data_IF_563951446879
#
_entry.id   IF_563951446879
#
_cell.length_a   1.000
_cell.length_b   1.000
_cell.length_c   1.000
_cell.angle_alpha   90.00
_cell.angle_beta   90.00
_cell.angle_gamma   90.00
#
_symmetry.space_group_name_H-M   'P 1'
#
loop_
_entity.id
_entity.type
_entity.pdbx_description
1 polymer ?
#
# COMPACT_ATOMS: atom_id res chain seq x y z
N UNK A 1 55.18 -45.55 -21.22
CA UNK A 1 55.16 -45.51 -19.89
C UNK A 1 56.96 -44.68 -19.55
N UNK A 2 56.75 -43.71 -19.04
CA UNK A 2 57.82 -42.90 -18.47
C UNK A 2 58.09 -42.91 -17.18
N UNK A 3 59.07 -43.17 -16.40
CA UNK A 3 59.72 -43.95 -14.92
C UNK A 3 60.11 -42.58 -14.16
N UNK A 4 59.06 -41.32 -14.20
CA UNK A 4 58.96 -40.30 -13.08
C UNK A 4 58.01 -40.13 -11.93
N UNK A 5 57.41 -41.35 -11.78
CA UNK A 5 56.46 -41.45 -10.50
C UNK A 5 56.30 -42.41 -9.71
N UNK A 6 58.26 -42.87 -9.15
CA UNK A 6 58.64 -43.05 -8.39
C UNK A 6 59.65 -43.12 -7.99
N UNK A 7 59.95 -42.33 -6.97
CA UNK A 7 60.11 -42.72 -5.66
C UNK A 7 59.62 -41.52 -4.79
N UNK A 8 58.79 -41.61 -3.49
CA UNK A 8 58.63 -41.72 -2.33
C UNK A 8 59.62 -41.38 -1.79
N UNK A 9 59.63 -40.20 -1.00
CA UNK A 9 60.27 -39.50 0.85
C UNK A 9 59.88 -38.39 0.88
N UNK A 10 60.04 -37.55 2.10
CA UNK A 10 60.02 -36.44 2.61
C UNK A 10 60.03 -35.24 2.28
N UNK A 11 59.20 -34.51 2.11
CA UNK A 11 59.08 -33.26 3.16
C UNK A 11 57.69 -32.31 3.88
N UNK A 12 57.83 -32.55 5.11
CA UNK A 12 56.77 -31.27 5.55
C UNK A 12 55.76 -31.58 6.33
N UNK A 13 55.82 -32.32 7.91
CA UNK A 13 54.75 -32.67 8.61
C UNK A 13 54.35 -30.33 9.05
N UNK A 14 52.86 -30.43 8.24
CA UNK A 14 52.58 -28.66 8.27
C UNK A 14 51.92 -28.83 9.95
N UNK A 15 52.15 -28.08 10.75
CA UNK A 15 51.50 -28.64 11.97
C UNK A 15 49.91 -28.26 11.80
N UNK A 16 49.47 -28.71 12.46
CA UNK A 16 47.58 -29.13 12.24
C UNK A 16 47.61 -28.02 12.57
N UNK A 17 47.35 -26.67 11.89
CA UNK A 17 46.68 -25.62 12.18
C UNK A 17 45.31 -25.46 13.18
N UNK A 18 44.86 -24.93 13.97
CA UNK A 18 43.70 -24.56 14.50
C UNK A 18 42.48 -24.41 13.81
N UNK A 19 42.62 -24.13 12.15
CA UNK A 19 41.79 -23.57 11.56
C UNK A 19 41.13 -24.78 10.91
N UNK A 20 41.25 -26.54 10.79
CA UNK A 20 40.38 -26.95 11.03
C UNK A 20 39.13 -27.66 12.40
N UNK A 21 39.03 -26.79 13.01
CA UNK A 21 38.12 -26.85 13.89
C UNK A 21 37.10 -25.84 13.32
N UNK A 22 35.99 -26.94 12.84
CA UNK A 22 34.44 -25.91 12.27
C UNK A 22 33.92 -25.27 13.58
N UNK A 23 33.45 -23.95 13.63
CA UNK A 23 32.83 -23.50 14.42
C UNK A 23 31.72 -24.21 14.65
N UNK A 24 31.66 -24.36 16.43
CA UNK A 24 30.45 -25.73 16.47
C UNK A 24 29.59 -24.06 17.25
N UNK A 25 28.98 -23.28 16.47
CA UNK A 25 27.85 -22.73 16.46
C UNK A 25 26.76 -22.90 15.70
N UNK A 26 26.32 -23.44 16.75
CA UNK A 26 24.73 -23.75 16.02
C UNK A 26 23.54 -22.38 16.22
N UNK A 27 24.26 -21.85 17.43
CA UNK A 27 23.44 -20.69 18.04
C UNK A 27 23.13 -19.65 17.36
N UNK A 28 24.27 -19.16 16.64
CA UNK A 28 24.20 -17.60 15.62
C UNK A 28 23.86 -17.76 14.38
N UNK A 29 24.16 -19.15 13.30
CA UNK A 29 23.76 -18.93 12.13
C UNK A 29 22.05 -18.62 11.35
N UNK A 30 21.57 -18.34 12.43
CA UNK A 30 19.95 -17.80 12.41
C UNK A 30 20.41 -16.22 11.68
N UNK A 31 21.23 -15.65 12.49
CA UNK A 31 21.05 -14.03 11.94
C UNK A 31 21.71 -13.80 10.24
N UNK A 32 20.83 -14.55 9.29
CA UNK A 32 21.05 -14.17 7.95
C UNK A 32 20.76 -12.41 8.45
N UNK A 33 21.50 -11.33 8.02
CA UNK A 33 21.27 -9.93 7.69
C UNK A 33 20.34 -10.61 6.17
N UNK A 34 18.98 -10.60 6.41
CA UNK A 34 18.25 -10.13 5.15
C UNK A 34 18.86 -9.10 4.18
N UNK A 35 19.06 -8.93 2.85
CA UNK A 35 19.60 -7.84 1.91
C UNK A 35 18.07 -7.32 2.03
N UNK A 36 18.39 -5.95 2.45
CA UNK A 36 16.76 -4.90 2.54
C UNK A 36 16.18 -4.86 0.78
N UNK A 37 16.83 -5.51 0.22
CA UNK A 37 16.76 -5.53 -1.44
C UNK A 37 16.34 -7.12 -1.95
N UNK A 38 14.99 -7.28 -2.34
CA UNK A 38 14.38 -8.60 -2.76
C UNK A 38 15.23 -8.82 -4.02
N UNK A 39 15.86 -10.05 -4.34
CA UNK A 39 16.38 -10.74 -5.28
C UNK A 39 15.62 -10.54 -6.24
N UNK A 40 15.78 -10.79 -7.55
CA UNK A 40 15.21 -10.29 -8.40
C UNK A 40 14.34 -11.63 -8.64
N UNK A 41 14.76 -13.04 -8.56
CA UNK A 41 13.87 -13.86 -8.51
C UNK A 41 13.04 -14.09 -7.29
N UNK A 42 13.43 -13.73 -6.24
CA UNK A 42 12.32 -13.17 -5.29
C UNK A 42 11.10 -12.20 -5.35
N UNK A 43 11.56 -11.02 -6.38
CA UNK A 43 10.33 -10.15 -6.69
C UNK A 43 9.14 -10.95 -7.92
N UNK A 44 10.12 -11.82 -8.98
CA UNK A 44 9.42 -12.52 -9.72
C UNK A 44 8.55 -13.18 -9.26
N UNK A 45 8.98 -14.62 -8.05
CA UNK A 45 8.21 -15.45 -7.50
C UNK A 45 7.00 -14.32 -6.78
N UNK A 46 6.99 -13.26 -6.03
CA UNK A 46 5.97 -12.57 -5.59
C UNK A 46 5.17 -11.50 -6.82
N UNK A 47 5.62 -11.46 -8.08
CA UNK A 47 4.65 -11.18 -8.55
C UNK A 47 3.94 -12.05 -9.40
N UNK A 48 3.96 -13.15 -9.15
CA UNK A 48 3.66 -14.43 -10.09
C UNK A 48 2.64 -15.02 -8.57
N UNK A 49 2.75 -14.94 -7.40
CA UNK A 49 1.82 -15.48 -6.68
C UNK A 49 0.88 -14.17 -5.79
N UNK A 50 0.88 -12.77 -6.52
CA UNK A 50 0.31 -11.61 -6.22
C UNK A 50 -0.39 -11.86 -7.70
N UNK A 51 -0.03 -12.29 -8.63
CA UNK A 51 -0.72 -12.46 -10.29
C UNK A 51 -1.91 -13.56 -9.97
N UNK A 52 -1.57 -14.89 -9.36
CA UNK A 52 -2.36 -15.78 -8.88
C UNK A 52 -3.36 -15.72 -8.13
N UNK A 53 -3.38 -14.60 -7.00
CA UNK A 53 -4.33 -14.46 -5.95
C UNK A 53 -4.95 -13.53 -6.74
N UNK A 54 -5.09 -12.38 -7.85
CA UNK A 54 -5.45 -11.50 -8.48
C UNK A 54 -6.50 -12.28 -9.09
N UNK A 55 -5.99 -13.35 -10.00
CA UNK A 55 -6.79 -14.60 -10.47
C UNK A 55 -7.90 -15.19 -10.43
N UNK A 56 -7.27 -15.83 -8.94
CA UNK A 56 -8.62 -16.29 -7.95
C UNK A 56 -9.60 -15.51 -7.69
N UNK A 57 -9.20 -14.24 -7.50
CA UNK A 57 -10.56 -13.07 -7.11
C UNK A 57 -11.02 -13.39 -8.15
N UNK A 58 -10.65 -12.81 -9.19
CA UNK A 58 -11.55 -12.87 -10.52
C UNK A 58 -12.23 -13.15 -10.92
N UNK A 59 -11.41 -14.73 -10.46
CA UNK A 59 -12.76 -15.85 -10.93
C UNK A 59 -14.23 -15.93 -10.22
N UNK A 60 -13.33 -15.40 -8.55
CA UNK A 60 -14.51 -15.68 -7.17
C UNK A 60 -15.76 -14.51 -7.48
N UNK A 61 -15.35 -13.62 -8.05
CA UNK A 61 -15.98 -12.01 -8.10
C UNK A 61 -16.34 -11.79 -9.89
N UNK A 62 -15.96 -12.93 -10.77
CA UNK A 62 -16.14 -12.38 -12.05
C UNK A 62 -17.55 -11.91 -12.59
N UNK A 63 -18.74 -11.98 -11.94
CA UNK A 63 -19.87 -11.53 -12.03
C UNK A 63 -20.45 -10.81 -10.58
N UNK A 64 -19.99 -9.94 -10.32
CA UNK A 64 -20.13 -9.13 -9.09
C UNK A 64 -22.16 -8.88 -8.85
N UNK A 65 -22.63 -9.10 -8.13
CA UNK A 65 -24.14 -9.14 -8.02
C UNK A 65 -24.38 -7.33 -7.61
N UNK A 66 -23.57 -6.20 -8.68
CA UNK A 66 -24.34 -5.08 -8.15
C UNK A 66 -25.44 -4.38 -8.89
N UNK A 67 -26.53 -3.87 -8.94
CA UNK A 67 -27.37 -3.53 -9.57
C UNK A 67 -26.18 -2.34 -10.95
N UNK A 68 -25.49 -1.83 -10.55
CA UNK A 68 -24.79 -0.95 -11.25
C UNK A 68 -24.17 -1.92 -12.27
N UNK A 69 -23.60 -2.97 -12.09
CA UNK A 69 -23.20 -3.85 -13.32
C UNK A 69 -23.92 -4.13 -14.16
N UNK A 70 -24.96 -4.75 -13.52
CA UNK A 70 -26.20 -5.09 -14.53
C UNK A 70 -26.77 -4.18 -15.74
N UNK A 71 -26.58 -3.06 -14.72
CA UNK A 71 -27.17 -1.55 -15.81
C UNK A 71 -25.86 -1.28 -17.13
N UNK A 72 -24.62 -1.41 -16.22
CA UNK A 72 -23.61 -1.43 -17.29
C UNK A 72 -23.22 -2.23 -18.31
N UNK A 73 -23.50 -4.02 -17.67
CA UNK A 73 -23.54 -4.75 -19.05
C UNK A 73 -24.51 -4.59 -19.88
N UNK A 74 -25.98 -4.21 -20.01
CA UNK A 74 -27.12 -3.94 -20.45
C UNK A 74 -26.75 -2.79 -21.86
N UNK A 75 -26.09 -2.02 -21.16
CA UNK A 75 -25.94 -0.72 -21.90
C UNK A 75 -24.35 -1.34 -22.90
N UNK A 76 -23.54 -1.95 -22.68
CA UNK A 76 -22.53 -2.73 -23.19
C UNK A 76 -22.90 -3.57 -23.99
N UNK A 77 -23.83 -4.50 -23.73
CA UNK A 77 -24.35 -5.60 -24.46
C UNK A 77 -25.24 -4.64 -26.28
N UNK A 78 -26.23 -3.34 -25.44
CA UNK A 78 -26.81 -2.41 -26.33
C UNK A 78 -25.79 -1.99 -27.46
N UNK A 79 -24.58 -1.49 -27.11
CA UNK A 79 -23.64 -0.92 -28.01
C UNK A 79 -23.00 -2.10 -28.69
N UNK A 80 -23.03 -3.46 -28.63
CA UNK A 80 -21.86 -4.65 -28.90
C UNK A 80 -23.51 -4.70 -30.08
N UNK A 81 -24.50 -5.15 -29.78
CA UNK A 81 -25.87 -5.60 -30.59
C UNK A 81 -26.14 -4.46 -31.87
N UNK A 82 -25.80 -2.99 -31.14
CA UNK A 82 -26.20 -2.28 -32.06
C UNK A 82 -25.07 -1.75 -33.20
N UNK A 83 -23.94 -2.22 -32.99
CA UNK A 83 -22.40 -1.99 -33.67
C UNK A 83 -23.27 -3.15 -34.67
N UNK A 84 -22.88 -4.45 -34.00
CA UNK A 84 -23.90 -5.76 -34.86
C UNK A 84 -24.66 -5.55 -36.24
N UNK A 85 -26.21 -4.71 -35.37
CA UNK A 85 -27.15 -4.13 -36.36
C UNK A 85 -26.24 -3.35 -37.27
N UNK A 86 -25.40 -2.70 -36.96
CA UNK A 86 -25.17 -1.16 -37.89
C UNK A 86 -24.26 -1.76 -39.18
N UNK A 87 -23.33 -2.54 -38.75
CA UNK A 87 -22.66 -3.55 -39.45
C UNK A 87 -23.38 -3.79 -40.87
N UNK A 88 -24.45 -5.27 -40.13
CA UNK A 88 -25.17 -6.09 -41.44
C UNK A 88 -26.13 -4.81 -42.22
N UNK A 89 -26.82 -3.78 -41.64
CA UNK A 89 -27.40 -2.88 -42.04
C UNK A 89 -26.99 -2.02 -43.20
N UNK A 90 -25.22 -2.08 -43.10
CA UNK A 90 -24.31 -1.01 -44.25
C UNK A 90 -24.16 -2.17 -45.32
N UNK A 91 -24.25 -3.39 -44.90
CA UNK A 91 -24.35 -4.20 -46.10
C UNK A 91 -25.92 -4.88 -46.71
N UNK A 92 -26.56 -4.70 -46.39
CA UNK A 92 -27.87 -4.88 -46.91
C UNK A 92 -28.13 -4.31 -47.11
N UNK A 93 -28.72 -3.07 -46.41
CA UNK A 93 -29.23 -1.69 -46.77
C UNK A 93 -28.72 -0.61 -47.98
N UNK A 94 -27.45 -1.31 -48.31
CA UNK A 94 -26.74 -0.98 -50.29
C UNK A 94 -27.29 -0.82 -51.19
N UNK A 95 -28.66 -1.76 -51.22
CA UNK A 95 -29.43 -1.56 -52.55
C UNK A 95 -30.68 -0.98 -52.42
N UNK A 96 -30.85 -0.04 -50.77
CA UNK A 96 -31.71 0.91 -50.70
C UNK A 96 -31.58 2.41 -50.08
N UNK A 97 -30.04 2.15 -50.02
CA UNK A 97 -29.76 3.13 -49.44
C UNK A 97 -28.53 4.41 -51.06
N UNK A 98 -27.94 5.10 -50.77
CA UNK A 98 -26.66 5.81 -51.32
C UNK A 98 -25.68 5.29 -50.41
N UNK A 99 -24.16 4.73 -51.49
CA UNK A 99 -23.44 4.79 -50.73
C UNK A 99 -23.00 5.11 -49.27
N UNK A 100 -23.38 6.89 -49.56
CA UNK A 100 -22.27 8.03 -48.43
C UNK A 100 -22.91 7.15 -47.48
N UNK A 101 -24.35 6.86 -47.23
CA UNK A 101 -25.33 6.96 -46.20
C UNK A 101 -24.66 5.13 -45.11
N UNK A 102 -23.99 3.99 -46.12
CA UNK A 102 -23.53 3.27 -45.85
C UNK A 102 -22.25 3.18 -44.95
N UNK A 103 -21.81 4.14 -45.23
CA UNK A 103 -20.46 4.41 -44.99
C UNK A 103 -20.61 5.39 -43.74
N UNK A 104 -21.23 6.29 -43.79
CA UNK A 104 -21.66 7.06 -42.21
C UNK A 104 -22.50 5.95 -40.92
N UNK A 105 -23.26 4.78 -41.67
CA UNK A 105 -23.39 3.75 -40.40
C UNK A 105 -22.53 2.70 -40.49
N UNK A 106 -21.36 2.75 -40.94
CA UNK A 106 -20.09 1.65 -40.94
C UNK A 106 -19.22 2.70 -39.81
N UNK A 107 -19.51 4.13 -39.97
CA UNK A 107 -18.32 4.79 -39.03
C UNK A 107 -19.37 4.36 -37.88
N UNK A 108 -20.64 4.83 -38.04
CA UNK A 108 -21.74 4.71 -36.39
C UNK A 108 -21.81 3.59 -35.51
N UNK A 109 -20.95 2.56 -36.85
CA UNK A 109 -20.57 1.18 -36.00
C UNK A 109 -19.43 0.81 -35.01
N UNK A 110 -18.19 1.99 -35.84
CA UNK A 110 -17.05 1.57 -35.22
C UNK A 110 -17.04 2.63 -33.63
N UNK A 111 -18.00 3.78 -33.44
CA UNK A 111 -18.56 4.56 -32.48
C UNK A 111 -18.51 3.80 -31.62
N UNK A 112 -19.83 2.88 -31.95
CA UNK A 112 -20.43 1.92 -30.64
C UNK A 112 -19.61 0.48 -30.32
N UNK A 113 -18.15 0.41 -31.25
CA UNK A 113 -17.12 -0.55 -30.98
C UNK A 113 -16.35 -0.05 -29.53
N UNK A 114 -16.08 1.29 -30.26
CA UNK A 114 -15.08 2.20 -29.58
C UNK A 114 -16.01 2.56 -28.26
N UNK A 115 -17.30 2.68 -28.24
CA UNK A 115 -17.62 3.16 -27.44
C UNK A 115 -17.93 1.96 -25.81
N UNK A 116 -18.42 0.84 -26.67
CA UNK A 116 -18.28 -0.23 -25.78
C UNK A 116 -16.99 -0.80 -25.37
N UNK A 117 -15.84 -0.80 -26.04
CA UNK A 117 -14.39 -1.00 -25.18
C UNK A 117 -14.40 0.21 -24.23
N UNK A 118 -14.43 1.45 -24.44
CA UNK A 118 -14.54 2.41 -23.21
C UNK A 118 -15.47 2.05 -22.04
N UNK A 119 -16.43 1.80 -21.99
CA UNK A 119 -17.75 0.67 -21.04
C UNK A 119 -16.91 -0.41 -20.64
N UNK A 120 -16.46 -0.79 -20.89
CA UNK A 120 -15.75 -2.40 -20.37
C UNK A 120 -14.58 -1.78 -19.70
N UNK A 121 -13.40 -1.29 -20.77
CA UNK A 121 -12.31 -1.22 -19.74
C UNK A 121 -12.30 0.23 -18.50
N UNK A 122 -13.47 0.86 -18.43
CA UNK A 122 -13.62 2.03 -17.54
C UNK A 122 -14.12 1.99 -16.31
N UNK A 123 -15.38 1.66 -17.20
CA UNK A 123 -17.12 1.31 -15.70
C UNK A 123 -16.70 -0.21 -15.11
N UNK A 124 -16.94 -1.17 -16.16
CA UNK A 124 -17.09 -2.31 -15.75
C UNK A 124 -16.12 -2.76 -14.78
N UNK A 125 -14.73 -2.52 -15.41
CA UNK A 125 -13.38 -3.39 -14.45
C UNK A 125 -13.57 -2.06 -13.30
N UNK A 126 -13.83 -1.09 -13.31
CA UNK A 126 -13.94 -0.28 -11.93
C UNK A 126 -14.65 -0.52 -11.21
N UNK A 127 -15.97 -0.90 -11.37
CA UNK A 127 -16.97 -1.72 -10.74
C UNK A 127 -16.96 -2.95 -10.06
N UNK A 128 -15.75 -4.21 -11.19
CA UNK A 128 -16.09 -5.49 -10.53
C UNK A 128 -14.47 -5.12 -9.44
N UNK A 129 -13.33 -4.26 -9.74
CA UNK A 129 -11.96 -3.85 -8.71
C UNK A 129 -12.69 -3.47 -7.32
N UNK A 130 -13.89 -2.42 -7.16
CA UNK A 130 -14.29 -1.58 -6.22
C UNK A 130 -14.99 -3.40 -5.65
N UNK A 131 -15.58 -3.99 -6.35
CA UNK A 131 -16.62 -5.04 -5.63
C UNK A 131 -15.43 -6.07 -4.56
N UNK A 132 -14.33 -6.24 -5.68
CA UNK A 132 -13.50 -7.45 -5.25
C UNK A 132 -12.62 -6.75 -3.71
N UNK A 133 -12.19 -5.30 -4.02
CA UNK A 133 -11.89 -4.41 -2.57
C UNK A 133 -12.59 -5.11 -1.38
N UNK A 134 -14.11 -4.32 -2.06
CA UNK A 134 -14.97 -4.33 -0.84
C UNK A 134 -14.86 -5.79 -0.12
N UNK A 135 -14.56 -7.40 -0.88
CA UNK A 135 -15.19 -8.79 -0.17
C UNK A 135 -13.64 -9.20 0.23
N UNK A 136 -12.49 -8.18 -0.15
CA UNK A 136 -11.55 -8.54 0.17
C UNK A 136 -11.09 -8.17 1.55
N UNK A 137 -11.93 -6.49 1.67
CA UNK A 137 -11.77 -5.63 2.95
C UNK A 137 -12.85 -6.48 4.09
N UNK A 138 -13.76 -7.15 3.86
CA UNK A 138 -15.39 -7.56 4.64
C UNK A 138 -14.50 -8.77 4.96
N UNK A 139 -13.61 -9.64 4.23
CA UNK A 139 -12.62 -11.08 4.81
C UNK A 139 -11.92 -10.80 5.68
N UNK A 140 -11.23 -9.78 5.16
CA UNK A 140 -9.99 -9.26 6.60
C UNK A 140 -11.04 -8.77 7.63
N UNK A 141 -11.80 -8.51 8.14
CA UNK A 141 -12.49 -8.18 9.13
C UNK A 141 -13.20 -9.07 9.60
N UNK A 142 -14.06 -9.92 8.82
CA UNK A 142 -14.26 -11.36 9.72
C UNK A 142 -13.32 -12.58 10.06
N UNK A 143 -12.62 -12.56 9.19
CA UNK A 143 -11.28 -13.32 9.83
C UNK A 143 -10.75 -12.37 10.89
N UNK A 144 -10.29 -11.18 11.00
CA UNK A 144 -9.98 -10.75 12.23
C UNK A 144 -11.06 -10.99 13.31
N UNK A 145 -12.49 -11.09 13.62
CA UNK A 145 -13.33 -11.15 14.34
C UNK A 145 -13.06 -12.76 14.71
N UNK A 146 -13.04 -13.74 13.13
CA UNK A 146 -12.98 -14.80 14.04
C UNK A 146 -12.06 -15.89 14.51
N UNK A 147 -10.95 -15.09 14.60
CA UNK A 147 -9.61 -15.02 14.65
C UNK A 147 -9.46 -14.64 16.29
N UNK A 148 -10.30 -13.50 16.84
CA UNK A 148 -10.45 -13.36 17.82
C UNK A 148 -11.39 -14.50 18.69
N UNK A 149 -12.61 -14.54 17.75
CA UNK A 149 -13.36 -15.55 18.37
C UNK A 149 -12.55 -16.79 19.03
N UNK A 150 -11.87 -17.15 18.05
CA UNK A 150 -11.25 -18.39 18.12
C UNK A 150 -9.78 -18.29 19.13
N UNK A 151 -9.48 -17.47 19.18
CA UNK A 151 -8.71 -16.87 20.13
C UNK A 151 -9.22 -16.79 21.81
N UNK A 152 -10.11 -16.42 21.85
CA UNK A 152 -11.23 -16.38 22.91
C UNK A 152 -11.98 -17.74 23.52
N UNK A 153 -12.15 -18.93 22.38
CA UNK A 153 -13.20 -19.77 22.46
C UNK A 153 -11.51 -20.75 23.41
N UNK A 154 -10.20 -21.06 22.55
CA UNK A 154 -8.94 -21.35 22.73
C UNK A 154 -8.53 -20.82 24.63
N UNK A 155 -8.65 -19.71 24.55
CA UNK A 155 -8.55 -19.67 25.96
C UNK A 155 -9.91 -20.11 27.55
N UNK A 156 -11.17 -20.10 26.27
CA UNK A 156 -11.86 -20.92 27.31
C UNK A 156 -11.86 -22.26 27.47
N UNK A 157 -11.22 -23.17 26.24
CA UNK A 157 -10.89 -24.36 26.56
C UNK A 157 -10.00 -24.97 27.17
N UNK A 158 -8.72 -23.38 27.30
CA UNK A 158 -7.70 -24.22 28.09
C UNK A 158 -7.67 -23.46 29.35
N UNK A 159 -8.97 -22.90 29.74
CA UNK A 159 -9.09 -23.04 31.06
C UNK A 159 -9.93 -23.96 31.87
N UNK A 160 -10.90 -24.24 30.91
CA UNK A 160 -11.59 -25.31 31.28
C UNK A 160 -10.96 -27.07 31.19
N UNK A 161 -9.97 -27.08 30.92
CA UNK A 161 -9.27 -28.32 30.58
C UNK A 161 -8.23 -28.08 31.91
N UNK A 162 -7.86 -27.10 32.51
CA UNK A 162 -7.19 -26.68 33.63
C UNK A 162 -8.04 -26.93 34.86
N UNK A 163 -8.97 -27.48 35.54
CA UNK A 163 -9.47 -27.41 36.46
C UNK A 163 -9.22 -29.12 37.00
N UNK A 164 -8.70 -29.69 37.74
CA UNK A 164 -7.58 -29.31 39.48
C UNK A 164 -7.01 -30.65 39.52
N UNK A 165 -5.88 -30.07 39.96
CA UNK A 165 -5.92 -30.86 41.76
C UNK A 165 -5.07 -28.34 42.46
N UNK A 166 -5.63 -28.64 43.44
CA UNK A 166 -4.77 -27.31 44.17
C UNK A 166 -3.14 -27.66 44.37
N UNK A 167 -2.53 -26.44 44.13
CA UNK A 167 -1.77 -25.71 45.30
C UNK A 167 -1.57 -24.19 45.81
N UNK A 168 -1.73 -23.83 47.00
CA UNK A 168 -1.27 -22.36 46.83
C UNK A 168 0.06 -21.64 46.68
N UNK A 169 0.21 -20.80 45.80
CA UNK A 169 1.58 -19.99 45.72
C UNK A 169 0.82 -18.73 44.88
N UNK A 170 0.98 -17.46 45.85
CA UNK A 170 0.72 -16.31 45.76
C UNK A 170 1.10 -15.57 43.90
N UNK A 171 0.15 -15.81 43.08
CA UNK A 171 0.29 -15.05 41.94
C UNK A 171 1.34 -13.72 42.12
N UNK A 172 2.39 -13.41 41.62
CA UNK A 172 3.32 -12.36 41.97
C UNK A 172 2.75 -11.40 40.58
N UNK A 173 2.17 -10.12 40.90
CA UNK A 173 1.76 -9.56 40.38
C UNK A 173 2.46 -9.25 39.23
N UNK A 174 2.60 -9.83 38.06
CA UNK A 174 2.79 -8.95 37.15
C UNK A 174 1.71 -7.79 36.64
N UNK A 175 1.80 -6.86 37.17
CA UNK A 175 0.99 -5.57 37.09
C UNK A 175 0.54 -5.12 35.84
N UNK A 176 -0.93 -4.62 35.59
CA UNK A 176 -1.25 -4.44 34.59
C UNK A 176 -1.23 -2.95 33.25
N UNK A 177 -0.02 -3.09 33.87
CA UNK A 177 0.99 -1.49 33.59
C UNK A 177 2.16 -2.40 32.72
N UNK A 178 2.62 -2.25 31.60
CA UNK A 178 3.29 -1.98 30.50
C UNK A 178 3.63 -0.51 30.23
N UNK A 179 3.86 0.17 31.67
CA UNK A 179 3.80 1.62 31.85
C UNK A 179 5.60 1.94 31.79
N UNK A 180 6.63 0.56 31.64
CA UNK A 180 8.23 1.34 31.43
C UNK A 180 8.82 1.80 30.27
N UNK A 181 7.79 1.94 29.29
CA UNK A 181 8.25 2.30 28.01
C UNK A 181 7.89 3.25 27.36
N UNK A 182 6.93 3.68 27.56
CA UNK A 182 5.58 4.92 27.12
C UNK A 182 5.44 6.10 27.56
N UNK A 183 6.35 6.54 28.79
CA UNK A 183 6.77 7.33 29.40
C UNK A 183 7.75 8.52 29.13
N UNK A 184 8.89 8.12 28.59
CA UNK A 184 10.31 8.41 28.61
C UNK A 184 9.91 9.24 27.63
N UNK A 185 9.03 8.97 25.98
CA UNK A 185 8.57 9.36 24.66
C UNK A 185 7.87 10.14 24.59
N UNK A 186 6.45 10.26 25.81
CA UNK A 186 5.42 11.57 25.73
C UNK A 186 6.39 12.22 26.30
N UNK A 187 7.22 12.96 27.46
CA UNK A 187 7.84 13.78 28.24
C UNK A 187 8.79 14.09 27.49
N UNK A 188 9.77 13.42 26.37
CA UNK A 188 10.50 13.94 25.80
C UNK A 188 9.54 14.57 24.37
N UNK A 189 8.85 14.71 24.10
CA UNK A 189 7.72 14.97 23.01
C UNK A 189 7.09 16.53 23.54
N UNK A 190 6.75 16.41 25.23
CA UNK A 190 6.39 17.21 26.42
C UNK A 190 7.20 18.61 26.50
N UNK A 191 8.17 18.01 26.59
CA UNK A 191 9.89 18.82 26.93
C UNK A 191 10.43 20.06 25.13
N UNK A 192 10.24 18.98 24.15
CA UNK A 192 10.40 19.61 22.79
C UNK A 192 9.29 20.57 22.31
N UNK A 193 8.32 20.26 23.27
CA UNK A 193 7.07 21.28 22.46
C UNK A 193 7.07 22.11 23.29
N UNK A 194 7.50 22.39 24.66
CA UNK A 194 7.32 23.13 25.27
C UNK A 194 8.61 24.45 24.84
N UNK A 195 10.20 23.99 24.71
CA UNK A 195 10.98 24.60 24.32
C UNK A 195 10.84 24.99 22.80
N UNK A 196 9.94 24.72 21.79
CA UNK A 196 9.58 25.35 20.47
C UNK A 196 8.80 26.20 20.52
N UNK A 197 7.35 26.17 21.77
CA UNK A 197 6.72 26.91 21.82
C UNK A 197 7.34 28.04 22.50
N UNK A 198 8.65 28.37 23.35
CA UNK A 198 9.31 28.99 23.98
C UNK A 198 10.23 29.65 23.35
N UNK A 199 10.73 29.16 21.81
CA UNK A 199 11.24 29.98 20.95
C UNK A 199 10.40 30.38 20.16
N UNK A 200 9.44 30.37 19.73
CA UNK A 200 8.44 30.66 18.71
C UNK A 200 7.62 32.01 19.40
N UNK A 201 7.27 32.02 20.87
CA UNK A 201 6.93 33.07 21.82
C UNK A 201 7.98 34.49 21.35
N UNK A 202 9.61 34.18 21.93
CA UNK A 202 10.31 35.43 21.99
C UNK A 202 10.55 36.05 20.13
N UNK A 203 10.41 35.12 19.17
CA UNK A 203 10.44 35.77 17.98
C UNK A 203 8.91 36.30 17.12
N UNK A 204 7.84 35.80 17.05
CA UNK A 204 7.02 36.49 17.91
C UNK A 204 6.75 38.33 18.50
N UNK A 205 7.01 37.74 19.35
CA UNK A 205 7.20 39.01 20.29
C UNK A 205 8.16 40.59 19.44
N UNK A 206 9.51 39.79 19.16
CA UNK A 206 10.54 40.18 19.00
C UNK A 206 10.39 40.90 17.21
N UNK A 207 9.09 40.47 16.31
CA UNK A 207 8.41 40.40 15.07
C UNK A 207 7.42 41.64 15.04
N UNK A 208 6.57 41.54 16.39
CA UNK A 208 6.25 42.66 16.62
C UNK A 208 6.23 44.34 17.24
N UNK A 209 7.65 44.08 18.09
CA UNK A 209 8.18 45.11 18.27
C UNK A 209 9.16 45.61 17.15
N UNK A 210 9.64 45.47 16.05
CA UNK A 210 9.98 45.60 15.35
C UNK A 210 9.05 46.04 13.95
N UNK A 211 8.11 45.22 13.84
CA UNK A 211 6.79 46.27 12.99
C UNK A 211 6.43 47.56 13.86
N UNK A 212 6.18 47.54 14.99
CA UNK A 212 5.81 49.03 15.70
C UNK A 212 6.36 50.17 15.57
N UNK A 213 8.20 49.64 15.56
CA UNK A 213 9.19 50.68 15.11
C UNK A 213 9.20 51.22 13.88
N UNK A 214 8.77 50.14 13.17
CA UNK A 214 8.94 50.06 11.02
C UNK A 214 7.54 51.43 10.78
N UNK A 215 6.40 51.09 11.63
CA UNK A 215 5.43 51.58 11.77
C UNK A 215 5.69 53.44 11.85
N UNK A 216 6.44 53.51 12.81
CA UNK A 216 6.12 54.58 13.55
C UNK A 216 7.41 55.17 12.77
N UNK A 217 7.93 55.04 12.01
CA UNK A 217 9.34 55.69 11.50
C UNK A 217 8.67 56.02 9.83
N UNK A 218 7.53 55.15 9.59
CA UNK A 218 7.23 55.64 8.44
C UNK A 218 5.64 56.83 8.92
N UNK A 219 5.26 56.77 9.85
CA UNK A 219 4.41 57.77 10.47
C UNK A 219 5.53 59.43 10.54
N UNK A 220 6.56 59.19 10.88
CA UNK A 220 7.25 60.03 10.80
C UNK A 220 7.79 60.75 9.65
N UNK A 221 8.13 59.98 8.42
CA UNK A 221 8.34 60.63 7.65
C UNK A 221 7.18 60.70 6.44
N UNK A 222 6.21 60.52 6.63
CA UNK A 222 4.87 60.81 6.17
C UNK A 222 4.76 62.42 6.44
N UNK A 223 4.85 62.41 7.66
CA UNK A 223 4.59 63.96 8.51
C UNK A 223 5.91 65.25 7.95
N UNK A 224 6.58 64.69 7.71
CA UNK A 224 8.26 65.33 6.78
C UNK A 224 7.74 65.53 5.74
N UNK A 225 7.03 64.73 4.60
CA UNK A 225 6.65 64.77 3.17
C UNK A 225 5.38 65.43 2.81
N UNK A 226 4.71 66.20 3.85
CA UNK A 226 3.50 67.14 3.34
C UNK A 226 3.70 68.39 2.79
N UNK A 227 4.05 68.65 1.36
CA UNK A 227 4.14 70.39 1.05
C UNK A 227 3.24 71.09 1.11
N UNK A 228 3.46 72.08 2.18
CA UNK A 228 2.31 73.43 1.87
C UNK A 228 1.91 73.71 0.75
N UNK A 229 0.45 73.90 0.82
CA UNK A 229 -0.69 74.25 -0.48
C UNK A 229 -0.38 75.37 -1.80
N UNK A 230 -0.11 75.37 -2.89
CA UNK A 230 -0.79 76.46 -3.49
C UNK A 230 -1.72 76.28 -4.52
N UNK A 231 -2.89 77.07 -3.69
CA UNK A 231 -3.47 77.90 -4.40
C UNK A 231 -3.65 78.87 -6.02
N UNK A 232 -4.34 78.29 -7.03
CA UNK A 232 -4.63 78.91 -8.13
C UNK A 232 -4.64 78.39 -8.69
#
# INVERSE_FOLDING_TARGET
>A
MNDRYQTDEHRGQTRKSAAAMKPKSKAAASVRVQPKEKTKQQKKAEKKVARQKQSDLDRKYYNPPTPQYKRLRKIWWALLIGAIAATALSWVGRSWFPDAVSYVMLGAAYVCIIGALYVDFSKIRKVRRAYQEQMEASKSKEQRALEKQQKAAQKAQKAETAGAPAEEEKPKRRGLFGSGFRLSKAEQAKAEKQEAEAADGDEGNAAFERGKANAKAAADAAKSQSPKGSKK
#
